data_IF_931093775937
#
_entry.id   IF_931093775937
#
_cell.length_a   1.000
_cell.length_b   1.000
_cell.length_c   1.000
_cell.angle_alpha   90.00
_cell.angle_beta   90.00
_cell.angle_gamma   90.00
#
_symmetry.space_group_name_H-M   'P 1'
#
loop_
_entity.id
_entity.type
_entity.pdbx_description
1 polymer ?
#
# COMPACT_ATOMS: atom_id res chain seq x y z
N UNK A 1 8.48 -25.65 -2.99
CA UNK A 1 8.25 -25.20 -2.14
C UNK A 1 8.63 -24.92 -1.73
N UNK A 2 8.97 -24.44 -1.05
CA UNK A 2 8.61 -24.86 -0.97
C UNK A 2 8.29 -23.28 0.35
N UNK A 3 8.14 -22.62 0.27
CA UNK A 3 7.45 -21.66 0.57
C UNK A 3 6.73 -21.81 1.77
N UNK A 4 6.88 -21.58 2.87
CA UNK A 4 6.31 -22.25 3.96
C UNK A 4 4.60 -21.05 4.12
N UNK A 5 4.13 -22.21 4.04
CA UNK A 5 2.23 -21.15 3.87
C UNK A 5 2.35 -20.45 5.12
N UNK A 6 1.44 -19.68 5.05
CA UNK A 6 1.12 -18.24 6.14
C UNK A 6 2.40 -17.74 6.06
N UNK A 7 3.32 -17.82 5.27
CA UNK A 7 4.37 -16.81 5.29
C UNK A 7 3.69 -15.31 5.36
N UNK A 8 4.23 -14.25 6.46
CA UNK A 8 3.32 -13.09 6.52
C UNK A 8 4.22 -12.49 5.35
N UNK A 9 5.08 -12.36 5.21
CA UNK A 9 5.90 -11.69 3.67
C UNK A 9 5.35 -11.59 2.55
N UNK A 10 4.81 -12.81 2.12
CA UNK A 10 4.11 -12.96 0.99
C UNK A 10 3.35 -12.10 0.66
N UNK A 11 2.22 -12.22 1.93
CA UNK A 11 0.86 -11.41 1.73
C UNK A 11 1.39 -9.72 1.62
N UNK A 12 2.27 -9.20 2.35
CA UNK A 12 2.20 -7.31 1.94
C UNK A 12 2.78 -7.46 0.76
N UNK A 13 3.50 -7.90 -0.07
CA UNK A 13 3.93 -8.02 -1.19
C UNK A 13 2.63 -8.10 -1.91
N UNK A 14 1.91 -9.02 -1.83
CA UNK A 14 0.77 -9.31 -2.82
C UNK A 14 -0.11 -8.18 -2.53
N UNK A 15 -0.29 -7.50 -1.35
CA UNK A 15 -1.16 -5.89 -1.09
C UNK A 15 -0.60 -4.81 -1.54
N UNK A 16 1.13 -4.70 -1.77
CA UNK A 16 1.77 -3.52 -2.25
C UNK A 16 1.47 -3.73 -3.46
N UNK A 17 1.77 -4.89 -4.27
CA UNK A 17 1.22 -4.93 -5.88
C UNK A 17 0.04 -4.65 -5.99
N UNK A 18 -0.99 -4.77 -4.86
CA UNK A 18 -2.25 -4.41 -5.40
C UNK A 18 -2.44 -2.75 -5.17
N UNK A 19 -2.22 -2.22 -4.12
CA UNK A 19 -1.73 -0.69 -4.01
C UNK A 19 -1.24 0.06 -5.39
N UNK A 20 -0.39 -0.74 -5.97
CA UNK A 20 0.76 -0.10 -6.78
C UNK A 20 -0.34 -0.39 -8.27
N UNK A 21 -1.26 -1.08 -8.71
CA UNK A 21 -2.00 -1.95 -9.77
C UNK A 21 -3.00 -0.53 -9.83
N UNK A 22 -3.46 -0.28 -8.43
CA UNK A 22 -4.62 1.13 -8.55
C UNK A 22 -3.67 2.25 -8.82
N UNK A 23 -2.56 2.84 -8.26
CA UNK A 23 -2.06 3.81 -8.44
C UNK A 23 -1.80 4.07 -10.04
N UNK A 24 -1.43 3.00 -10.40
CA UNK A 24 -1.11 3.06 -12.10
C UNK A 24 -1.82 2.99 -12.85
N UNK A 25 -3.58 2.17 -12.57
CA UNK A 25 -4.50 2.58 -13.80
C UNK A 25 -5.67 3.75 -13.19
N UNK A 26 -5.11 4.59 -12.41
CA UNK A 26 -5.48 6.18 -12.05
C UNK A 26 -6.65 5.93 -11.13
N UNK A 27 -7.30 4.82 -10.36
CA UNK A 27 -7.72 4.43 -9.40
C UNK A 27 -7.22 5.64 -8.29
N UNK A 28 -6.37 5.49 -8.15
CA UNK A 28 -5.26 6.77 -7.16
C UNK A 28 -4.89 7.40 -7.99
N UNK A 29 -5.26 8.47 -8.50
CA UNK A 29 -4.58 9.61 -9.06
C UNK A 29 -3.49 10.45 -8.39
N UNK A 30 -2.53 10.82 -9.17
CA UNK A 30 -1.12 11.32 -8.53
C UNK A 30 -1.23 12.45 -7.12
N UNK A 31 -1.20 12.85 -6.60
CA UNK A 31 -1.40 13.26 -5.28
C UNK A 31 -2.81 13.88 -4.95
N UNK A 32 -3.13 12.47 -5.13
CA UNK A 32 -4.33 12.16 -3.81
C UNK A 32 -4.39 11.48 -2.73
N UNK A 33 -5.13 11.48 -1.88
CA UNK A 33 -5.02 11.22 -0.34
C UNK A 33 -5.69 9.49 -0.42
N UNK A 34 -4.88 8.81 -0.30
CA UNK A 34 -4.90 7.56 0.29
C UNK A 34 -5.74 7.15 1.48
N UNK A 35 -6.61 5.92 1.25
CA UNK A 35 -7.71 5.67 2.36
C UNK A 35 -6.23 5.47 3.91
N UNK A 36 -6.93 5.45 4.52
CA UNK A 36 -6.28 4.91 6.40
C UNK A 36 -5.61 3.82 5.97
N UNK A 37 -4.67 3.16 6.56
CA UNK A 37 -4.18 1.82 6.54
C UNK A 37 -5.34 1.03 7.38
N UNK A 38 -5.88 1.50 8.06
CA UNK A 38 -7.43 0.59 8.55
C UNK A 38 -8.71 0.84 7.43
N UNK A 39 -8.35 1.92 6.80
CA UNK A 39 -9.76 1.57 5.66
C UNK A 39 -9.07 0.69 4.80
N UNK A 40 -7.77 0.78 4.48
CA UNK A 40 -7.02 -0.23 3.30
C UNK A 40 -7.29 -1.51 3.70
N UNK A 41 -6.75 -1.85 5.08
CA UNK A 41 -7.36 -3.61 5.63
C UNK A 41 -8.44 -3.86 5.22
N UNK A 42 -9.47 -3.12 5.60
CA UNK A 42 -10.94 -3.54 5.31
C UNK A 42 -11.25 -3.81 4.23
N UNK A 43 -10.96 -2.72 3.28
CA UNK A 43 -11.59 -2.94 1.42
C UNK A 43 -10.89 -4.12 1.20
N UNK A 44 -9.35 -4.57 1.84
CA UNK A 44 -8.39 -5.60 0.89
C UNK A 44 -8.68 -6.75 2.07
N UNK A 45 -9.36 -6.42 3.02
CA UNK A 45 -9.57 -7.48 3.80
C UNK A 45 -8.28 -8.30 3.80
N UNK A 46 -7.66 -7.58 4.75
CA UNK A 46 -6.32 -8.65 5.33
C UNK A 46 -5.92 -7.47 6.56
N UNK A 47 -5.12 -8.07 7.12
CA UNK A 47 -4.39 -7.58 8.42
C UNK A 47 -4.24 -6.53 8.23
N UNK A 48 -4.55 -5.69 9.32
CA UNK A 48 -3.73 -4.04 9.36
C UNK A 48 -2.40 -4.15 9.21
N UNK A 49 -1.21 -5.04 10.15
CA UNK A 49 -0.06 -5.08 10.03
C UNK A 49 0.08 -5.54 8.60
N UNK A 50 -0.27 -5.92 8.27
CA UNK A 50 0.38 -6.47 6.55
C UNK A 50 0.03 -5.40 5.59
N UNK A 51 -0.96 -4.51 5.34
CA UNK A 51 -1.03 -3.11 4.80
C UNK A 51 0.37 -2.29 5.58
N UNK A 52 0.39 -2.19 7.29
CA UNK A 52 1.29 -1.23 7.38
C UNK A 52 2.95 -1.88 6.58
N UNK A 53 3.32 -2.21 6.32
CA UNK A 53 4.30 -3.15 5.98
C UNK A 53 4.30 -2.91 4.32
N UNK A 54 3.14 -2.96 3.77
CA UNK A 54 3.26 -2.68 2.51
C UNK A 54 3.32 -1.46 2.29
N UNK A 55 2.66 -0.47 2.77
CA UNK A 55 3.13 0.76 2.80
C UNK A 55 4.27 1.01 2.96
N UNK A 56 5.18 0.57 3.73
CA UNK A 56 6.31 0.44 3.85
C UNK A 56 7.53 0.79 2.50
N UNK A 57 6.85 -0.59 2.15
CA UNK A 57 7.41 -1.32 1.02
C UNK A 57 7.25 0.40 -0.10
N UNK A 58 5.92 0.67 -0.53
CA UNK A 58 5.61 1.61 -1.78
C UNK A 58 6.32 2.89 -1.18
N UNK A 59 6.56 3.44 -0.04
CA UNK A 59 7.55 4.31 0.28
C UNK A 59 8.54 4.35 0.27
N UNK A 60 9.18 3.34 0.23
CA UNK A 60 10.67 2.93 0.03
C UNK A 60 10.84 3.30 -1.66
N UNK A 61 9.53 2.78 -2.65
CA UNK A 61 9.77 3.07 -3.60
C UNK A 61 9.78 4.08 -4.17
N UNK A 62 8.88 5.39 -3.80
CA UNK A 62 8.39 6.78 -4.28
C UNK A 62 7.58 6.05 -4.69
N UNK A 63 6.62 5.54 -4.29
CA UNK A 63 5.35 5.43 -5.03
C UNK A 63 4.17 6.22 -4.46
N UNK A 64 4.36 6.39 -2.68
CA UNK A 64 3.92 6.87 -1.95
C UNK A 64 3.75 7.79 -0.53
N UNK A 65 3.98 9.57 -0.46
CA UNK A 65 4.43 9.58 0.94
C UNK A 65 3.79 10.08 1.87
N UNK A 66 3.80 10.43 3.03
CA UNK A 66 3.31 10.81 4.21
C UNK A 66 3.73 12.06 4.33
N UNK A 67 2.67 12.97 4.48
CA UNK A 67 2.51 14.21 4.97
C UNK A 67 2.35 14.09 6.74
N UNK A 68 2.81 14.69 7.65
CA UNK A 68 2.81 14.66 9.28
C UNK A 68 1.45 15.66 9.15
N UNK A 69 0.41 15.05 10.08
CA UNK A 69 -0.98 15.74 10.13
C UNK A 69 -2.11 15.62 9.18
N UNK A 70 -1.41 15.30 7.94
CA UNK A 70 -2.21 15.62 6.69
C UNK A 70 -2.94 14.04 6.29
N UNK A 71 -1.87 12.61 6.09
CA UNK A 71 -2.11 11.55 5.45
C UNK A 71 -1.36 11.50 4.77
N UNK A 72 -1.46 10.43 4.32
CA UNK A 72 -0.46 9.63 2.69
C UNK A 72 -1.20 9.65 1.83
N UNK A 73 -0.35 10.11 0.97
CA UNK A 73 -0.51 10.58 -0.51
C UNK A 73 0.43 10.08 -1.60
N UNK A 74 -0.20 9.76 -3.03
CA UNK A 74 -0.06 8.94 -3.88
C UNK A 74 1.16 10.54 -4.33
N UNK A 75 2.69 9.81 -4.55
CA UNK A 75 3.51 10.51 -5.39
C UNK A 75 2.97 10.94 -6.57
N UNK A 76 3.38 12.91 -6.60
CA UNK A 76 3.32 13.01 -7.89
C UNK A 76 4.34 12.59 -9.25
N UNK A 77 3.24 12.87 -9.98
CA UNK A 77 4.32 11.92 -11.66
C UNK A 77 4.98 13.05 -12.04
N UNK A 78 6.30 12.27 -12.50
CA UNK A 78 7.00 13.25 -13.00
C UNK A 78 6.72 13.56 -14.27
#
# INVERSE_FOLDING_TARGET
MTESPGRPPLEYRRVAGAIEALIENGYFPPGSKLPSEKELAGQLDVAYGTVRRAMVVLRERGLILTIWGKGTFVAPRQ
#
